data_IF_337480307755
#
_entry.id   IF_337480307755
#
_cell.length_a   1.000
_cell.length_b   1.000
_cell.length_c   1.000
_cell.angle_alpha   90.00
_cell.angle_beta   90.00
_cell.angle_gamma   90.00
#
_symmetry.space_group_name_H-M   'P 1'
#
loop_
_entity.id
_entity.type
_entity.pdbx_description
1 polymer ?
#
# COMPACT_ATOMS: atom_id res chain seq x y z
N UNK A 1 -8.07 -0.14 -16.59
CA UNK A 1 -8.59 -0.64 -15.20
C UNK A 1 -8.63 -0.18 -14.72
N UNK A 2 -8.44 0.91 -13.97
CA UNK A 2 -9.31 1.75 -12.79
C UNK A 2 -10.47 2.48 -13.19
N UNK A 3 -9.76 3.62 -14.10
CA UNK A 3 -11.33 4.05 -14.68
C UNK A 3 -12.30 3.38 -15.20
N UNK A 4 -11.96 2.01 -16.11
CA UNK A 4 -13.07 1.63 -16.64
C UNK A 4 -13.94 0.29 -15.57
N UNK A 5 -12.96 0.59 -14.16
CA UNK A 5 -14.01 -0.18 -13.46
C UNK A 5 -14.85 0.69 -12.38
N UNK A 6 -14.91 2.28 -12.28
CA UNK A 6 -15.57 2.74 -11.69
C UNK A 6 -17.18 2.72 -12.51
N UNK A 7 -18.15 2.51 -11.72
CA UNK A 7 -19.17 2.53 -11.54
C UNK A 7 -19.92 1.01 -11.57
N UNK A 8 -18.92 0.02 -11.56
CA UNK A 8 -18.87 -1.73 -11.66
C UNK A 8 -18.98 -2.42 -10.20
N UNK A 9 -19.96 -2.99 -9.91
CA UNK A 9 -20.45 -3.67 -9.03
C UNK A 9 -19.78 -4.49 -9.16
N UNK A 10 -18.88 -5.23 -10.21
CA UNK A 10 -18.56 -6.66 -10.15
C UNK A 10 -17.07 -6.84 -10.22
N UNK A 11 -16.06 -6.14 -9.71
CA UNK A 11 -14.87 -5.95 -9.14
C UNK A 11 -14.43 -6.90 -8.28
N UNK A 12 -14.30 -8.02 -8.52
CA UNK A 12 -13.02 -8.75 -7.56
C UNK A 12 -12.20 -8.30 -6.67
N UNK A 13 -11.72 -8.83 -5.71
CA UNK A 13 -10.23 -8.57 -5.36
C UNK A 13 -9.32 -8.85 -5.59
N UNK A 14 -8.90 -9.74 -6.27
CA UNK A 14 -8.22 -9.95 -7.79
C UNK A 14 -7.72 -8.53 -8.35
N UNK A 15 -8.98 -8.60 -8.89
CA UNK A 15 -8.58 -7.01 -10.04
C UNK A 15 -8.42 -5.54 -8.89
N UNK A 16 -9.27 -5.73 -7.80
CA UNK A 16 -8.68 -4.68 -6.67
C UNK A 16 -7.13 -4.41 -6.53
N UNK A 17 -6.41 -6.24 -6.94
CA UNK A 17 -5.46 -5.93 -5.65
C UNK A 17 -4.32 -5.59 -7.12
N UNK A 18 -4.85 -5.69 -8.23
CA UNK A 18 -4.03 -5.56 -9.42
C UNK A 18 -4.35 -4.17 -10.13
N UNK A 19 -5.40 -3.82 -9.78
CA UNK A 19 -5.36 -2.00 -10.31
C UNK A 19 -4.48 -1.10 -9.21
N UNK A 20 -4.77 -1.70 -8.31
CA UNK A 20 -3.50 -1.20 -6.91
C UNK A 20 -1.90 -1.17 -6.81
N UNK A 21 -1.92 -2.15 -7.39
CA UNK A 21 -0.27 -2.47 -7.86
C UNK A 21 0.10 -2.25 -8.82
N UNK A 22 -0.47 -1.86 -9.97
CA UNK A 22 -0.25 -1.28 -11.07
C UNK A 22 -0.16 0.51 -11.10
N UNK A 23 -1.21 1.08 -10.12
CA UNK A 23 -0.83 2.24 -9.77
C UNK A 23 0.03 3.00 -8.72
N UNK A 24 -0.29 2.81 -7.46
CA UNK A 24 0.45 3.45 -6.74
C UNK A 24 1.66 2.41 -5.70
N UNK A 25 1.45 1.11 -5.88
CA UNK A 25 2.51 -0.18 -6.07
C UNK A 25 3.61 0.39 -6.48
N UNK A 26 3.65 0.14 -8.01
CA UNK A 26 4.72 0.48 -9.46
C UNK A 26 5.47 1.46 -8.97
N UNK A 27 4.92 3.24 -8.64
CA UNK A 27 6.05 3.90 -8.08
C UNK A 27 7.04 3.42 -6.76
N UNK A 28 6.21 3.57 -5.82
CA UNK A 28 6.91 2.55 -4.58
C UNK A 28 8.32 1.39 -4.75
N UNK A 29 7.49 0.84 -5.90
CA UNK A 29 8.68 -0.22 -6.11
C UNK A 29 9.77 0.50 -7.06
N UNK A 30 9.48 1.37 -7.94
CA UNK A 30 10.26 1.96 -8.71
C UNK A 30 11.03 2.73 -7.52
N UNK A 31 10.91 3.80 -7.03
CA UNK A 31 11.52 4.29 -5.81
C UNK A 31 12.29 3.68 -5.66
N UNK A 32 12.44 2.57 -4.74
CA UNK A 32 13.02 1.99 -4.07
C UNK A 32 14.14 1.02 -4.79
N UNK A 33 13.79 0.43 -5.80
CA UNK A 33 14.59 -0.43 -6.58
C UNK A 33 15.23 0.37 -6.97
N UNK A 34 15.43 1.42 -7.39
CA UNK A 34 16.28 2.57 -7.83
C UNK A 34 17.67 2.56 -7.52
N UNK A 35 16.93 3.00 -6.25
CA UNK A 35 18.24 3.77 -4.96
C UNK A 35 18.96 2.03 -4.77
N UNK A 36 18.00 0.83 -5.42
CA UNK A 36 19.55 -0.47 -4.45
C UNK A 36 20.10 -0.49 -5.99
N UNK A 37 19.81 -0.26 -7.25
CA UNK A 37 20.33 -0.79 -8.66
C UNK A 37 21.92 0.41 -8.63
N UNK A 38 20.96 1.81 -8.10
CA UNK A 38 22.42 2.71 -8.22
C UNK A 38 23.20 2.68 -7.23
N UNK A 39 23.08 2.12 -5.91
CA UNK A 39 24.16 1.44 -5.27
C UNK A 39 24.89 0.49 -5.08
N UNK A 40 24.59 -0.40 -6.57
CA UNK A 40 25.28 -2.10 -6.86
C UNK A 40 24.55 -2.63 -5.64
N UNK A 41 23.24 -2.78 -5.77
CA UNK A 41 22.98 -4.17 -4.54
C UNK A 41 22.70 -5.35 -5.21
N UNK A 42 22.72 -6.54 -4.96
CA UNK A 42 22.83 -8.00 -5.33
C UNK A 42 21.95 -8.16 -6.26
N UNK A 43 21.52 -9.24 -6.65
CA UNK A 43 19.82 -9.62 -7.36
C UNK A 43 18.99 -9.97 -6.27
N UNK A 44 19.55 -10.82 -5.38
CA UNK A 44 18.80 -11.46 -4.03
C UNK A 44 18.45 -10.23 -3.38
N UNK A 45 19.26 -8.97 -3.14
CA UNK A 45 19.03 -7.87 -2.30
C UNK A 45 18.07 -6.75 -3.28
N UNK A 46 17.86 -6.90 -4.63
CA UNK A 46 16.80 -6.24 -5.39
C UNK A 46 15.51 -6.89 -5.09
N UNK A 47 15.20 -8.55 -5.43
CA UNK A 47 14.33 -9.09 -5.10
C UNK A 47 13.90 -8.57 -3.93
N UNK A 48 14.39 -8.75 -2.70
CA UNK A 48 13.89 -8.19 -1.06
C UNK A 48 13.39 -7.33 -1.51
N UNK A 49 14.11 -5.87 -1.78
CA UNK A 49 13.45 -5.02 -1.56
C UNK A 49 12.65 -4.43 -2.81
N UNK A 50 12.51 -5.28 -4.03
CA UNK A 50 10.96 -5.46 -4.94
C UNK A 50 9.81 -5.78 -4.51
N UNK A 51 9.96 -6.67 -3.04
CA UNK A 51 8.98 -7.81 -2.23
C UNK A 51 8.45 -6.46 -1.70
N UNK A 52 9.47 -6.20 -0.59
CA UNK A 52 9.53 -4.94 -0.02
C UNK A 52 8.70 -3.89 0.26
N UNK A 53 8.93 -3.29 -0.70
CA UNK A 53 8.18 -2.16 -1.69
C UNK A 53 6.81 -3.02 -2.44
N UNK A 54 6.62 -3.72 -2.66
CA UNK A 54 5.18 -4.29 -3.50
C UNK A 54 4.09 -4.18 -2.27
N UNK A 55 4.86 -4.92 -1.05
CA UNK A 55 3.89 -4.91 0.28
C UNK A 55 3.38 -3.81 0.97
N UNK A 56 4.40 -2.74 1.26
CA UNK A 56 4.61 -1.68 1.29
C UNK A 56 3.47 -0.51 0.86
N UNK A 57 3.40 -0.58 -0.59
CA UNK A 57 2.57 -0.16 -1.93
C UNK A 57 1.18 -0.69 -2.04
N UNK A 58 0.90 -1.83 -1.17
CA UNK A 58 -0.37 -2.25 -1.29
C UNK A 58 -1.00 -2.20 0.31
N UNK A 59 -0.21 -1.99 1.26
CA UNK A 59 -0.66 -1.87 2.04
C UNK A 59 -1.01 -0.14 2.89
N UNK A 60 -0.05 0.67 1.98
CA UNK A 60 -0.21 2.10 2.11
C UNK A 60 -2.16 2.13 1.08
N UNK A 61 -2.25 1.52 0.13
CA UNK A 61 -3.15 1.91 -0.71
C UNK A 61 -4.12 1.45 0.64
N UNK A 62 -4.34 0.00 1.15
CA UNK A 62 -5.40 -0.36 2.26
C UNK A 62 -5.34 0.98 2.88
N UNK A 63 -4.71 1.30 3.46
CA UNK A 63 -5.00 2.25 4.97
C UNK A 63 -5.61 4.06 4.25
N UNK A 64 -5.61 3.95 3.12
CA UNK A 64 -6.09 5.42 2.23
C UNK A 64 -7.50 5.12 1.99
N UNK A 65 -7.43 3.95 1.56
CA UNK A 65 -9.20 3.58 1.19
C UNK A 65 -9.81 3.66 3.03
N UNK A 66 -9.11 2.69 3.98
CA UNK A 66 -10.10 3.02 5.24
C UNK A 66 -9.82 4.53 5.54
N UNK A 67 -8.92 5.46 5.20
CA UNK A 67 -8.86 6.72 5.59
C UNK A 67 -10.23 7.79 5.14
N UNK A 68 -9.92 7.46 3.62
CA UNK A 68 -11.14 7.73 2.99
C UNK A 68 -12.62 7.64 3.65
N UNK A 69 -12.87 6.54 4.13
CA UNK A 69 -13.90 6.27 4.89
C UNK A 69 -14.25 6.75 6.42
N UNK A 70 -13.24 6.74 6.83
CA UNK A 70 -12.66 7.08 8.58
C UNK A 70 -13.11 8.30 8.75
N UNK A 71 -11.76 9.57 7.98
CA UNK A 71 -11.69 10.40 8.54
C UNK A 71 -11.99 11.66 7.85
N UNK A 72 -12.76 12.80 8.59
CA UNK A 72 -12.76 13.89 8.52
C UNK A 72 -11.96 14.81 7.09
N UNK A 73 -12.99 15.47 6.45
CA UNK A 73 -12.22 16.34 5.24
C UNK A 73 -10.88 16.69 5.51
N UNK A 74 -11.42 17.84 6.52
CA UNK A 74 -10.36 18.91 7.66
C UNK A 74 -9.01 18.12 7.89
N UNK A 75 -9.02 16.70 8.45
CA UNK A 75 -7.90 15.84 8.65
C UNK A 75 -7.49 15.25 7.80
N UNK A 76 -7.73 14.81 6.53
CA UNK A 76 -7.46 14.26 5.13
C UNK A 76 -6.64 16.15 3.90
N UNK A 77 -7.17 16.72 4.32
CA UNK A 77 -7.04 18.30 3.70
C UNK A 77 -7.11 17.66 2.21
N UNK A 78 -8.21 16.74 1.93
CA UNK A 78 -9.14 16.33 0.36
C UNK A 78 -10.65 16.12 1.00
N UNK A 79 -11.75 16.48 -0.05
CA UNK A 79 -12.71 16.13 0.20
C UNK A 79 -12.69 14.48 0.14
N UNK A 80 -13.42 13.72 1.81
CA UNK A 80 -13.74 12.72 2.26
C UNK A 80 -14.70 12.09 2.14
N UNK A 81 -14.60 10.73 1.55
CA UNK A 81 -15.76 9.84 0.79
C UNK A 81 -16.13 10.00 -0.81
N UNK A 82 -14.81 10.13 -1.31
CA UNK A 82 -14.19 10.27 -2.53
C UNK A 82 -14.93 9.41 -3.73
N UNK A 83 -14.38 8.11 -2.46
CA UNK A 83 -14.48 6.77 -3.54
C UNK A 83 -15.98 6.16 -3.46
N UNK A 84 -16.80 6.64 -2.47
CA UNK A 84 -18.47 6.53 -2.39
C UNK A 84 -19.10 7.06 -3.07
N UNK A 85 -18.78 8.66 -3.41
CA UNK A 85 -19.83 9.21 -4.50
C UNK A 85 -19.08 8.55 -6.10
N UNK A 86 -17.68 8.35 -5.97
CA UNK A 86 -17.55 7.27 -7.03
C UNK A 86 -17.75 6.26 -7.50
N UNK A 87 -18.91 5.31 -6.75
CA UNK A 87 -19.15 4.11 -6.51
C UNK A 87 -17.82 3.00 -6.60
N UNK A 88 -16.44 3.60 -6.02
CA UNK A 88 -15.66 2.48 -6.22
C UNK A 88 -15.34 1.43 -5.08
N UNK A 89 -14.81 0.63 -5.82
CA UNK A 89 -14.92 -0.90 -4.67
C UNK A 89 -13.61 -0.47 -4.11
N UNK A 90 -13.77 -0.11 -2.56
CA UNK A 90 -12.11 -0.75 -2.06
C UNK A 90 -12.38 -1.57 -0.97
N UNK A 91 -10.48 -1.70 -0.30
CA UNK A 91 -10.55 -2.82 0.75
C UNK A 91 -11.80 -2.67 1.80
N UNK A 92 -12.35 -1.80 2.13
CA UNK A 92 -13.13 -2.10 3.72
C UNK A 92 -14.68 -2.17 2.77
N UNK A 93 -15.08 -2.08 1.60
CA UNK A 93 -16.31 -2.27 1.42
C UNK A 93 -16.37 -3.48 0.79
N UNK A 94 -15.31 -4.65 0.64
CA UNK A 94 -15.15 -5.55 0.37
C UNK A 94 -14.94 -6.57 1.78
N UNK A 95 -14.22 -6.08 2.37
CA UNK A 95 -13.61 -6.82 3.40
C UNK A 95 -14.03 -6.48 5.09
N UNK A 96 -14.25 -4.84 5.24
CA UNK A 96 -15.06 -4.02 6.16
C UNK A 96 -13.51 -3.72 6.94
N UNK A 97 -13.54 -2.64 7.48
CA UNK A 97 -12.64 -2.03 8.28
C UNK A 97 -11.90 -2.67 9.14
N UNK A 98 -12.32 -3.76 10.03
CA UNK A 98 -11.16 -4.29 10.39
C UNK A 98 -10.51 -5.40 10.19
N UNK A 99 -11.36 -6.05 9.28
CA UNK A 99 -9.96 -7.16 8.31
C UNK A 99 -8.98 -6.46 7.48
N UNK A 100 -10.10 -5.01 6.83
CA UNK A 100 -8.63 -3.93 5.77
C UNK A 100 -7.75 -3.89 7.00
N UNK A 101 -7.71 -3.50 8.60
CA UNK A 101 -6.31 -2.90 8.99
C UNK A 101 -5.82 -3.77 9.29
N UNK A 102 -6.40 -5.34 9.76
CA UNK A 102 -5.67 -6.69 10.04
C UNK A 102 -4.59 -6.96 8.73
N UNK A 103 -5.15 -7.27 7.20
CA UNK A 103 -4.42 -7.50 6.00
C UNK A 103 -3.71 -6.30 6.10
N UNK A 104 -3.69 -5.11 6.21
CA UNK A 104 -2.62 -3.68 5.97
C UNK A 104 -1.22 -4.12 7.03
N UNK A 105 -1.70 -4.83 8.21
CA UNK A 105 -0.71 -4.83 9.42
C UNK A 105 0.72 -6.31 8.73
N UNK A 106 -0.77 -7.19 8.20
CA UNK A 106 0.51 -8.39 7.64
C UNK A 106 1.23 -8.39 7.00
N UNK A 107 0.80 -7.54 5.34
CA UNK A 107 1.75 -6.74 4.60
C UNK A 107 2.75 -6.10 5.28
N UNK A 108 2.70 -5.35 6.48
CA UNK A 108 3.78 -4.43 6.93
C UNK A 108 4.58 -5.29 7.78
N UNK A 109 3.97 -6.58 8.63
CA UNK A 109 4.77 -7.69 8.60
C UNK A 109 6.19 -8.18 7.58
N UNK A 110 5.23 -8.48 6.48
CA UNK A 110 6.32 -9.37 5.37
C UNK A 110 6.93 -8.43 4.94
N UNK A 111 6.84 -7.64 5.15
CA UNK A 111 7.52 -6.37 4.05
C UNK A 111 8.80 -6.46 5.26
N UNK A 112 8.61 -6.06 6.08
CA UNK A 112 9.74 -6.19 7.18
C UNK A 112 10.55 -7.42 7.39
N UNK A 113 9.77 -8.60 7.55
CA UNK A 113 10.67 -9.42 7.19
C UNK A 113 11.54 -9.79 6.03
N UNK A 114 10.96 -8.82 5.01
CA UNK A 114 12.31 -8.82 3.48
C UNK A 114 13.82 -8.12 4.34
N UNK A 115 13.63 -7.48 5.52
CA UNK A 115 14.95 -6.36 5.85
C UNK A 115 15.22 -7.30 6.86
N UNK A 116 15.08 -8.76 6.96
CA UNK A 116 16.01 -9.00 8.33
C UNK A 116 17.50 -9.74 7.45
N UNK A 117 18.23 -9.35 8.88
CA UNK A 117 19.88 -9.49 8.74
C UNK A 117 20.30 -7.98 8.47
N UNK A 118 19.71 -7.25 8.15
CA UNK A 118 20.08 -5.84 7.70
C UNK A 118 20.32 -4.56 8.52
N UNK A 119 19.52 -5.41 9.58
CA UNK A 119 19.70 -4.35 11.25
C UNK A 119 19.52 -3.01 11.58
N UNK A 120 20.48 -2.09 11.45
CA UNK A 120 21.15 -0.75 11.62
C UNK A 120 20.40 -0.33 10.27
N UNK A 121 21.20 -0.86 9.06
CA UNK A 121 20.72 -0.48 7.90
C UNK A 121 19.37 -0.71 7.19
N UNK A 122 18.58 -1.12 7.84
CA UNK A 122 17.24 -1.61 7.22
C UNK A 122 16.13 -0.38 8.39
N UNK A 123 16.84 0.19 9.12
CA UNK A 123 15.83 1.04 10.47
C UNK A 123 15.08 2.27 9.43
N UNK A 124 15.74 2.87 8.30
CA UNK A 124 14.62 4.29 7.57
C UNK A 124 13.33 3.29 7.01
N UNK A 125 14.22 1.82 6.35
CA UNK A 125 12.83 1.25 6.00
C UNK A 125 11.57 0.90 6.40
N UNK A 126 12.18 0.46 7.80
CA UNK A 126 11.50 -0.24 8.64
C UNK A 126 10.40 1.53 9.33
N UNK A 127 11.15 1.85 9.82
CA UNK A 127 10.12 3.35 10.08
C UNK A 127 9.05 3.57 9.36
N UNK A 128 9.65 3.96 7.77
CA UNK A 128 8.49 3.87 6.64
C UNK A 128 7.45 2.82 6.72
N UNK A 129 7.45 1.42 6.84
CA UNK A 129 6.96 0.64 7.10
C UNK A 129 6.07 0.67 8.02
N UNK A 130 6.49 1.06 9.56
CA UNK A 130 5.68 1.41 10.49
C UNK A 130 4.47 2.84 10.12
N UNK A 131 5.35 3.72 9.42
CA UNK A 131 4.85 4.78 9.42
C UNK A 131 3.62 4.65 8.30
N UNK A 132 3.27 3.65 7.65
CA UNK A 132 2.17 3.44 6.73
C UNK A 132 0.94 2.81 7.66
N UNK A 133 1.37 2.58 8.47
CA UNK A 133 -0.05 1.63 9.43
C UNK A 133 -0.47 2.74 10.24
N UNK A 134 0.63 3.16 11.16
CA UNK A 134 0.15 4.48 12.06
C UNK A 134 -0.30 6.43 11.21
N UNK A 135 -0.29 6.38 9.88
CA UNK A 135 -0.71 7.50 9.79
C UNK A 135 -1.79 7.89 10.00
N UNK A 136 -2.69 9.19 10.29
CA UNK A 136 -3.48 9.55 10.18
C UNK A 136 -4.61 10.78 9.24
N UNK A 137 -3.68 11.00 8.08
CA UNK A 137 -3.87 11.29 6.95
C UNK A 137 -2.83 10.56 5.90
#
# INVERSE_FOLDING_TARGET
>A
VDLESEGKSDVDISTLNYIHTHKTGALLEASVVSGAMLAGASSDLLERLSQYAKNIGLAFQIVDDILDITATSEELGKTSGKDAQAQKVTYPSLWGIEKSKQESKALIEQAKAQLEGYEEAAKPLLAIADFITARSY
#
